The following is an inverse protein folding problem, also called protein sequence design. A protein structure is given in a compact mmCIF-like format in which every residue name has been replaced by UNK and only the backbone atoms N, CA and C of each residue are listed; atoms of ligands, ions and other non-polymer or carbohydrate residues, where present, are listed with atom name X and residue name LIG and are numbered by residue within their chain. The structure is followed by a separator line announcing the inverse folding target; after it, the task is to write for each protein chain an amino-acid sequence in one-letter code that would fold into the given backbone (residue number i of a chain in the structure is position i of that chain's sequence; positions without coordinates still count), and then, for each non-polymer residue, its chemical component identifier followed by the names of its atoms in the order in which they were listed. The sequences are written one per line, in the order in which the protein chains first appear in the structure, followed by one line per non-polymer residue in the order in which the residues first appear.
data_IF_997306935234
#
_entry.id   IF_997306935234
#
_cell.length_a   1.000
_cell.length_b   1.000
_cell.length_c   1.000
_cell.angle_alpha   90.00
_cell.angle_beta   90.00
_cell.angle_gamma   90.00
#
_symmetry.space_group_name_H-M   'P 1'
#
loop_
_entity.id
_entity.type
_entity.pdbx_description
1 polymer ?
#
# COMPACT_ATOMS: atom_id res chain seq x y z
N UNK A 1 -10.37 -8.42 -31.32
CA UNK A 1 -9.77 -6.93 -30.98
C UNK A 1 -8.80 -6.56 -31.04
N UNK A 2 -8.45 -5.14 -31.32
CA UNK A 2 -7.15 -4.65 -31.47
C UNK A 2 -5.95 -4.76 -29.88
N UNK A 3 -5.12 -4.59 -29.90
CA UNK A 3 -4.31 -4.83 -28.71
C UNK A 3 -3.32 -3.46 -28.76
N UNK A 4 -3.55 -2.33 -28.35
CA UNK A 4 -2.93 -1.13 -28.06
C UNK A 4 -2.00 -0.84 -26.71
N UNK A 5 -0.50 -0.52 -26.98
CA UNK A 5 0.14 -0.21 -26.39
C UNK A 5 0.45 0.95 -26.00
N UNK A 6 1.01 1.30 -24.87
CA UNK A 6 1.44 3.21 -24.65
C UNK A 6 2.02 3.26 -23.80
N UNK A 7 2.92 3.50 -23.73
CA UNK A 7 3.82 4.26 -22.81
C UNK A 7 4.12 5.94 -23.18
N UNK A 8 3.30 6.22 -22.09
CA UNK A 8 3.20 7.42 -21.84
C UNK A 8 4.30 8.36 -21.15
N UNK A 9 4.79 9.08 -21.53
CA UNK A 9 6.03 10.26 -21.43
C UNK A 9 4.79 11.86 -20.96
N UNK A 10 5.91 12.92 -20.47
CA UNK A 10 5.17 14.10 -20.02
C UNK A 10 4.42 14.78 -20.89
N UNK A 11 5.52 14.56 -22.25
CA UNK A 11 5.00 15.44 -23.86
C UNK A 11 4.40 14.68 -24.58
N UNK A 12 5.00 13.66 -24.82
CA UNK A 12 5.16 12.94 -25.85
C UNK A 12 4.58 11.45 -25.60
N UNK A 13 4.07 10.44 -26.22
CA UNK A 13 3.57 8.87 -25.79
C UNK A 13 4.22 8.00 -27.13
N UNK A 14 4.78 6.73 -26.99
CA UNK A 14 4.92 6.07 -28.07
C UNK A 14 3.15 4.83 -28.01
N UNK A 15 3.36 4.24 -29.18
CA UNK A 15 2.15 3.65 -29.18
C UNK A 15 2.30 2.77 -30.30
N UNK A 16 2.00 1.10 -29.91
CA UNK A 16 2.00 0.58 -30.92
C UNK A 16 0.00 -0.49 -30.92
N UNK A 17 -0.20 -0.49 -32.16
CA UNK A 17 -1.48 -1.36 -32.49
C UNK A 17 -1.17 -2.64 -32.80
N UNK A 18 -1.41 -3.64 -32.37
CA UNK A 18 -1.49 -4.97 -32.80
C UNK A 18 -2.70 -5.83 -33.19
N UNK A 19 -2.86 -6.06 -34.34
CA UNK A 19 -4.22 -6.83 -34.79
C UNK A 19 -4.40 -8.09 -34.04
N UNK A 20 -5.93 -8.45 -34.31
CA UNK A 20 -5.95 -9.34 -33.36
C UNK A 20 -5.39 -10.70 -33.71
N UNK A 21 -4.88 -10.93 -35.05
CA UNK A 21 -3.95 -11.94 -35.42
C UNK A 21 -2.07 -11.88 -34.42
N UNK A 22 -2.07 -10.38 -34.22
CA UNK A 22 -0.91 -10.48 -33.87
C UNK A 22 0.19 -9.74 -34.42
N UNK A 23 0.06 -9.20 -35.69
CA UNK A 23 0.77 -8.25 -36.24
C UNK A 23 0.63 -6.73 -36.08
N UNK A 24 1.92 -6.42 -36.12
CA UNK A 24 1.88 -4.65 -35.54
C UNK A 24 1.39 -3.81 -36.80
N UNK A 25 0.18 -3.37 -36.78
CA UNK A 25 -0.29 -2.47 -37.67
C UNK A 25 -0.08 -0.85 -37.76
N UNK A 26 0.44 -0.35 -36.17
CA UNK A 26 0.64 0.73 -36.34
C UNK A 26 1.87 1.27 -35.45
N UNK A 27 2.85 1.33 -35.03
CA UNK A 27 3.77 2.23 -34.44
C UNK A 27 4.26 3.80 -34.58
N UNK A 28 3.34 4.61 -33.76
CA UNK A 28 3.49 5.71 -33.66
C UNK A 28 4.23 6.96 -32.40
N UNK A 29 4.41 8.07 -32.17
CA UNK A 29 4.73 8.85 -31.71
C UNK A 29 3.82 9.93 -31.53
N UNK A 30 3.02 9.98 -30.19
CA UNK A 30 1.81 11.70 -30.58
C UNK A 30 2.47 12.24 -29.22
N UNK A 31 1.71 13.65 -29.48
CA UNK A 31 1.53 14.25 -27.94
C UNK A 31 0.75 13.31 -27.20
N UNK A 32 0.92 13.76 -25.82
CA UNK A 32 0.60 12.45 -24.53
C UNK A 32 -0.67 13.35 -24.77
N UNK A 33 -1.43 14.48 -24.90
CA UNK A 33 -2.69 15.39 -24.94
C UNK A 33 -3.18 14.78 -26.20
N UNK A 34 -2.95 13.96 -26.98
CA UNK A 34 -3.79 13.59 -28.33
C UNK A 34 -3.77 12.15 -28.02
N UNK A 35 -4.15 11.29 -26.68
CA UNK A 35 -4.05 10.24 -26.98
C UNK A 35 -5.54 9.84 -26.25
N UNK A 36 -5.73 10.44 -25.97
CA UNK A 36 -7.67 10.28 -25.64
C UNK A 36 -8.43 10.51 -27.05
N UNK A 37 -8.08 11.63 -27.87
CA UNK A 37 -8.06 11.32 -29.52
C UNK A 37 -8.09 10.68 -29.99
N UNK A 38 -6.93 9.79 -30.13
CA UNK A 38 -6.27 9.22 -30.78
C UNK A 38 -7.06 7.69 -30.67
N UNK A 39 -7.56 7.76 -29.10
CA UNK A 39 -8.24 5.68 -29.02
C UNK A 39 -9.65 6.45 -29.15
N UNK A 40 -10.42 7.31 -29.16
CA UNK A 40 -11.65 7.48 -29.60
C UNK A 40 -11.69 7.40 -31.05
N UNK A 41 -10.59 6.99 -31.77
CA UNK A 41 -10.89 7.01 -33.25
C UNK A 41 -10.62 5.39 -33.67
N UNK A 42 -10.36 4.77 -32.63
CA UNK A 42 -10.48 2.99 -32.59
C UNK A 42 -11.98 2.48 -32.41
N UNK A 43 -11.50 1.37 -33.00
CA UNK A 43 -12.68 0.58 -32.58
C UNK A 43 -12.07 -0.10 -31.16
N UNK A 44 -13.48 -0.61 -30.59
CA UNK A 44 -12.88 -1.16 -28.95
C UNK A 44 -12.11 -1.87 -29.16
N UNK A 45 -10.91 -1.86 -28.51
CA UNK A 45 -10.20 -2.04 -28.02
C UNK A 45 -9.31 -2.52 -26.72
N UNK A 46 -7.94 -3.47 -26.58
CA UNK A 46 -7.45 -3.43 -25.13
C UNK A 46 -6.38 -3.04 -25.25
N UNK A 47 -6.42 -1.80 -24.45
CA UNK A 47 -5.66 -0.68 -24.28
C UNK A 47 -4.52 -0.75 -22.78
N UNK A 48 -3.41 -1.27 -23.20
CA UNK A 48 -2.29 -1.71 -22.18
C UNK A 48 -1.64 -0.62 -21.87
N UNK A 49 -1.24 0.08 -20.68
CA UNK A 49 -0.60 1.50 -19.97
C UNK A 49 0.24 1.41 -18.96
N UNK A 50 1.66 1.45 -19.61
CA UNK A 50 2.53 1.08 -18.23
C UNK A 50 2.03 2.27 -17.13
N UNK A 51 1.99 1.83 -16.02
CA UNK A 51 1.78 2.78 -14.92
C UNK A 51 2.63 3.77 -14.27
N UNK A 52 2.40 5.08 -14.54
CA UNK A 52 2.91 6.50 -14.21
C UNK A 52 2.48 7.32 -13.75
N UNK A 53 2.34 8.92 -13.65
CA UNK A 53 1.68 9.78 -13.40
C UNK A 53 0.33 9.73 -13.84
N UNK A 54 0.41 9.95 -15.64
CA UNK A 54 -0.81 10.25 -16.64
C UNK A 54 -1.55 9.19 -16.81
N UNK A 55 -0.71 7.77 -16.61
CA UNK A 55 -1.80 6.63 -16.51
C UNK A 55 -3.07 6.36 -16.57
N UNK A 56 -3.85 7.38 -15.01
CA UNK A 56 -4.78 6.93 -14.50
C UNK A 56 -5.88 7.77 -15.39
N UNK A 57 -5.58 8.65 -15.69
CA UNK A 57 -6.35 9.64 -16.00
C UNK A 57 -6.87 9.08 -17.92
N UNK A 58 -5.66 8.92 -18.44
CA UNK A 58 -6.17 7.81 -19.65
C UNK A 58 -6.66 6.66 -19.57
N UNK A 59 -6.61 6.20 -18.49
CA UNK A 59 -7.12 5.01 -18.74
C UNK A 59 -8.54 5.03 -18.45
N UNK A 60 -9.19 6.17 -17.41
CA UNK A 60 -10.86 6.36 -17.29
C UNK A 60 -11.14 7.00 -18.35
N UNK A 61 -10.62 7.92 -18.95
CA UNK A 61 -11.03 8.55 -20.68
C UNK A 61 -11.16 7.48 -21.71
N UNK A 62 -10.13 6.35 -21.33
CA UNK A 62 -10.59 4.77 -22.04
C UNK A 62 -11.17 4.42 -22.39
N UNK A 63 -11.47 3.82 -20.44
CA UNK A 63 -12.96 3.38 -20.45
C UNK A 63 -14.15 3.76 -20.63
N UNK A 64 -14.14 5.17 -20.56
CA UNK A 64 -15.73 6.11 -21.39
C UNK A 64 -15.65 5.78 -22.62
N UNK A 65 -14.35 5.47 -23.43
CA UNK A 65 -14.89 5.47 -24.40
C UNK A 65 -15.08 4.49 -24.92
N UNK A 66 -15.24 3.13 -24.14
CA UNK A 66 -15.76 1.43 -24.36
C UNK A 66 -14.58 0.66 -24.40
N UNK A 67 -12.92 1.26 -24.10
CA UNK A 67 -11.97 0.09 -24.11
C UNK A 67 -11.99 -0.56 -22.81
N UNK A 68 -11.23 -2.19 -23.18
CA UNK A 68 -10.96 -2.71 -22.13
C UNK A 68 -8.97 -2.04 -21.40
N UNK A 69 -9.23 -1.36 -20.57
CA UNK A 69 -8.20 -0.39 -20.57
C UNK A 69 -7.52 -1.48 -19.09
N UNK A 70 -6.26 -1.66 -19.36
CA UNK A 70 -4.64 -2.39 -18.45
C UNK A 70 -4.06 -1.61 -18.17
N UNK A 71 -3.81 -1.08 -16.58
CA UNK A 71 -2.46 -0.47 -16.37
C UNK A 71 -2.06 -1.54 -15.90
N UNK A 72 -0.62 -1.69 -16.57
CA UNK A 72 0.54 -2.47 -16.23
C UNK A 72 1.47 -1.93 -15.42
N UNK A 73 1.68 -3.18 -13.90
CA UNK A 73 2.87 -2.26 -13.14
C UNK A 73 4.51 -2.49 -14.14
N UNK A 74 5.11 -1.11 -13.96
CA UNK A 74 6.10 -1.00 -14.21
C UNK A 74 7.07 -2.24 -13.49
N UNK A 75 7.04 -2.76 -12.45
CA UNK A 75 8.17 -4.14 -12.30
C UNK A 75 7.86 -4.89 -13.15
N UNK A 76 6.48 -5.39 -13.93
CA UNK A 76 6.20 -6.02 -14.99
C UNK A 76 6.78 -6.03 -16.01
N UNK A 77 6.39 -4.68 -17.04
CA UNK A 77 6.70 -3.73 -18.00
C UNK A 77 8.06 -4.60 -18.44
N UNK A 78 9.33 -4.56 -17.42
CA UNK A 78 10.45 -4.50 -17.77
C UNK A 78 10.78 -6.39 -17.93
N UNK A 79 10.07 -7.26 -16.78
CA UNK A 79 9.78 -8.58 -17.49
C UNK A 79 9.40 -8.96 -18.88
N UNK A 80 8.71 -8.38 -19.32
CA UNK A 80 7.70 -8.32 -20.60
C UNK A 80 8.89 -8.01 -21.77
N UNK A 81 9.94 -7.37 -21.58
CA UNK A 81 10.91 -7.40 -22.45
C UNK A 81 11.32 -8.78 -22.82
N UNK A 82 11.09 -8.79 -24.11
CA UNK A 82 11.97 -9.83 -24.96
C UNK A 82 13.23 -9.28 -25.19
N UNK A 83 14.33 -9.69 -24.46
CA UNK A 83 15.27 -9.90 -24.68
C UNK A 83 16.60 -8.77 -23.68
N UNK A 84 17.85 -9.10 -23.60
CA UNK A 84 18.39 -8.84 -21.94
C UNK A 84 19.27 -7.63 -22.82
N UNK A 85 19.18 -7.16 -23.74
CA UNK A 85 19.89 -6.03 -24.64
C UNK A 85 19.06 -4.64 -23.81
N UNK A 86 20.22 -3.93 -23.09
CA UNK A 86 19.95 -2.85 -22.19
C UNK A 86 19.63 -1.64 -23.41
N UNK A 87 18.64 -1.41 -24.38
CA UNK A 87 18.53 -0.55 -25.13
C UNK A 87 17.52 -0.48 -24.63
N UNK A 88 16.73 0.40 -24.27
CA UNK A 88 15.10 1.49 -24.05
C UNK A 88 14.80 2.12 -24.56
N UNK A 89 13.91 1.77 -25.15
CA UNK A 89 13.48 3.01 -25.69
C UNK A 89 11.62 2.65 -25.73
N UNK A 90 11.26 4.08 -25.67
CA UNK A 90 9.67 3.94 -25.79
C UNK A 90 8.91 3.31 -26.83
N UNK A 91 9.55 3.62 -27.81
CA UNK A 91 8.73 2.87 -28.36
C UNK A 91 8.74 1.14 -28.67
N UNK A 92 10.03 0.94 -27.91
CA UNK A 92 9.95 -0.89 -27.49
C UNK A 92 9.38 -1.23 -26.29
N UNK A 93 8.94 -0.33 -25.48
CA UNK A 93 8.02 -0.26 -24.67
C UNK A 93 6.37 -0.56 -24.85
N UNK A 94 6.41 0.31 -25.63
CA UNK A 94 4.77 0.30 -26.18
C UNK A 94 4.44 -1.23 -27.11
N UNK A 95 5.36 -1.38 -27.90
CA UNK A 95 5.11 -2.69 -28.89
C UNK A 95 5.41 -3.84 -27.55
N UNK A 96 5.83 -3.78 -26.88
CA UNK A 96 6.03 -5.07 -25.39
C UNK A 96 4.61 -4.62 -24.55
N UNK A 97 4.19 -3.86 -24.81
CA UNK A 97 3.03 -3.95 -24.02
C UNK A 97 1.50 -4.70 -24.92
N UNK A 98 1.61 -3.85 -26.09
CA UNK A 98 0.60 -3.95 -27.48
C UNK A 98 0.89 -6.00 -27.20
N UNK A 99 2.09 -6.41 -27.42
CA UNK A 99 2.53 -7.83 -27.56
C UNK A 99 1.81 -8.50 -26.43
N UNK A 100 2.27 -7.97 -25.32
CA UNK A 100 1.77 -8.75 -23.99
C UNK A 100 0.30 -8.69 -23.95
N UNK A 101 -0.23 -7.70 -24.41
CA UNK A 101 -1.69 -7.80 -24.20
C UNK A 101 -2.24 -8.97 -24.85
N UNK A 102 -1.71 -8.92 -26.08
CA UNK A 102 -2.15 -10.27 -27.39
C UNK A 102 -1.96 -11.16 -26.74
N UNK A 103 -0.93 -11.78 -25.81
CA UNK A 103 -0.27 -13.04 -25.70
C UNK A 103 -0.89 -13.47 -24.69
N UNK A 104 -1.21 -12.42 -23.65
CA UNK A 104 -1.39 -13.05 -21.83
C UNK A 104 -2.99 -12.53 -22.07
N UNK A 105 -3.66 -11.66 -22.76
CA UNK A 105 -5.39 -11.39 -22.86
C UNK A 105 -5.73 -11.18 -21.39
N UNK A 106 -6.48 -12.09 -20.70
CA UNK A 106 -7.41 -11.13 -19.44
C UNK A 106 -6.26 -11.65 -18.24
N UNK A 107 -5.00 -12.49 -18.68
CA UNK A 107 -4.08 -12.86 -17.35
C UNK A 107 -2.67 -11.42 -17.38
N UNK A 108 -2.83 -10.91 -18.02
CA UNK A 108 -2.43 -9.54 -18.05
C UNK A 108 -1.77 -8.94 -16.68
N UNK A 109 -1.38 -8.47 -16.24
CA UNK A 109 -0.97 -8.26 -14.68
C UNK A 109 -1.49 -6.65 -14.69
N UNK A 110 -2.06 -5.84 -14.17
CA UNK A 110 -2.89 -5.03 -13.82
C UNK A 110 -2.59 -4.59 -12.53
N UNK A 111 -2.71 -3.66 -12.64
CA UNK A 111 -3.27 -2.26 -11.36
C UNK A 111 -5.01 -2.15 -11.21
N UNK A 112 -5.60 -1.83 -9.90
CA UNK A 112 -6.84 -1.22 -9.74
C UNK A 112 -6.71 -0.12 -10.49
N UNK A 113 -7.02 0.93 -11.20
CA UNK A 113 -7.71 2.35 -11.77
C UNK A 113 -8.83 2.67 -10.30
N UNK A 114 -8.30 3.64 -9.54
CA UNK A 114 -8.92 4.55 -8.47
C UNK A 114 -9.69 5.31 -9.04
N UNK A 115 -11.09 5.57 -8.12
CA UNK A 115 -11.97 6.35 -8.53
C UNK A 115 -11.68 7.69 -7.86
N UNK A 116 -11.87 8.97 -8.66
CA UNK A 116 -11.59 10.48 -8.43
C UNK A 116 -11.61 10.75 -6.97
N UNK A 117 -12.49 10.37 -6.13
CA UNK A 117 -12.44 10.30 -4.46
C UNK A 117 -11.19 9.45 -4.31
N UNK A 118 -11.24 8.40 -4.47
CA UNK A 118 -9.91 7.61 -3.90
C UNK A 118 -8.88 8.27 -4.01
N UNK A 119 -8.56 8.44 -5.23
CA UNK A 119 -7.07 9.58 -5.83
C UNK A 119 -7.20 10.31 -4.82
N UNK A 120 -8.05 11.29 -4.81
CA UNK A 120 -7.88 12.62 -4.22
C UNK A 120 -7.71 12.29 -2.19
N UNK A 121 -7.96 11.55 -1.43
CA UNK A 121 -7.56 10.79 -0.83
C UNK A 121 -6.31 10.71 -0.85
N UNK A 122 -5.72 9.73 -1.32
CA UNK A 122 -4.28 9.04 -1.70
C UNK A 122 -3.40 10.33 -1.74
N UNK A 123 -3.79 11.74 -2.70
CA UNK A 123 -2.84 12.88 -3.05
C UNK A 123 -2.99 13.72 -1.34
N UNK A 124 -4.21 13.45 -0.62
CA UNK A 124 -3.85 14.05 0.67
C UNK A 124 -2.98 13.42 1.24
N UNK A 125 -2.95 12.20 1.62
CA UNK A 125 -2.56 11.43 2.62
C UNK A 125 -0.93 11.70 1.81
N UNK A 126 -0.38 11.24 0.62
CA UNK A 126 0.94 11.54 0.28
C UNK A 126 1.64 12.85 0.67
N UNK A 127 0.67 13.99 0.42
CA UNK A 127 1.41 15.35 0.68
C UNK A 127 1.66 15.73 1.91
N UNK A 128 0.96 14.77 2.93
CA UNK A 128 1.20 14.85 4.32
C UNK A 128 2.34 13.71 4.70
N UNK A 129 2.81 12.67 3.83
CA UNK A 129 3.68 11.77 4.19
C UNK A 129 4.74 12.39 3.84
N UNK A 130 4.59 13.42 2.66
CA UNK A 130 5.85 14.12 1.99
C UNK A 130 6.55 15.05 2.87
N UNK A 131 6.10 15.62 3.37
CA UNK A 131 5.91 16.99 4.86
C UNK A 131 6.74 15.95 5.96
N UNK A 132 5.70 15.23 6.40
CA UNK A 132 6.78 14.46 7.84
C UNK A 132 8.24 13.79 7.28
N UNK A 133 7.91 13.27 6.07
CA UNK A 133 9.65 12.97 5.68
C UNK A 133 10.95 14.05 5.49
N UNK A 134 10.41 14.90 5.31
CA UNK A 134 10.97 16.77 5.19
C UNK A 134 11.18 17.25 6.64
N UNK A 135 10.38 16.69 7.42
CA UNK A 135 10.58 17.73 8.72
C UNK A 135 11.67 16.69 9.63
N UNK A 136 11.64 14.66 9.23
CA UNK A 136 12.40 13.84 9.94
C UNK A 136 13.87 14.38 9.23
N UNK A 137 13.79 14.72 8.28
CA UNK A 137 15.17 14.78 7.42
C UNK A 137 15.91 16.05 8.03
N UNK A 138 15.04 17.02 8.48
CA UNK A 138 16.01 18.34 9.14
C UNK A 138 15.77 18.14 10.68
N UNK A 139 14.94 17.48 11.16
CA UNK A 139 15.72 17.03 12.71
C UNK A 139 16.92 16.39 12.64
N UNK A 140 16.91 15.17 11.76
CA UNK A 140 17.77 14.62 11.41
C UNK A 140 19.48 14.99 11.23
N UNK A 141 19.46 16.07 10.70
CA UNK A 141 20.44 16.98 10.11
C UNK A 141 20.93 17.84 11.60
N UNK A 142 19.82 18.74 12.36
CA UNK A 142 20.69 18.78 13.68
C UNK A 142 20.83 18.81 15.03
N UNK A 143 20.10 16.76 14.45
CA UNK A 143 20.88 16.11 15.55
C UNK A 143 22.27 15.74 15.33
N UNK A 144 22.45 15.40 14.05
CA UNK A 144 23.78 15.52 13.46
C UNK A 144 24.53 16.53 14.00
N UNK A 145 24.28 17.71 13.95
CA UNK A 145 24.97 19.10 14.01
C UNK A 145 25.25 19.02 15.32
N UNK A 146 24.10 19.02 16.67
CA UNK A 146 24.24 18.58 17.72
C UNK A 146 25.52 17.24 18.29
N UNK A 147 25.07 16.25 17.86
CA UNK A 147 26.27 15.51 17.90
C UNK A 147 27.49 15.38 17.72
N UNK A 148 28.18 16.42 16.62
CA UNK A 148 29.12 17.37 15.91
C UNK A 148 29.67 18.05 17.19
N UNK A 149 29.30 18.71 18.15
CA UNK A 149 29.38 19.61 18.82
C UNK A 149 29.36 19.05 20.27
N UNK A 150 29.31 17.93 20.51
CA UNK A 150 29.47 16.98 21.45
C UNK A 150 28.07 17.03 22.56
N UNK A 151 27.28 17.59 22.01
CA UNK A 151 25.92 17.61 23.22
C UNK A 151 25.01 16.50 22.77
N UNK A 152 25.40 15.60 22.32
CA UNK A 152 24.29 14.40 22.18
C UNK A 152 23.75 14.77 21.17
N UNK A 153 22.08 13.33 21.29
CA UNK A 153 21.25 13.57 20.16
C UNK A 153 20.22 14.38 20.27
N UNK A 154 20.44 15.54 21.01
CA UNK A 154 19.48 16.82 21.81
C UNK A 154 18.15 16.11 22.21
N UNK A 155 17.23 17.24 22.40
CA UNK A 155 16.23 17.03 23.35
C UNK A 155 14.96 15.76 22.90
N UNK A 156 14.83 15.30 24.06
CA UNK A 156 14.18 14.11 24.03
C UNK A 156 12.34 14.13 23.90
N UNK A 157 12.05 15.51 22.56
CA UNK A 157 10.96 15.86 22.84
C UNK A 157 10.31 15.48 20.94
N UNK A 158 8.87 16.04 21.20
CA UNK A 158 8.01 15.59 20.22
C UNK A 158 8.78 16.50 19.40
N UNK A 159 8.36 15.83 18.01
CA UNK A 159 8.18 16.46 16.54
C UNK A 159 7.87 18.24 16.53
N UNK A 160 6.74 18.26 17.00
CA UNK A 160 6.18 19.57 17.29
C UNK A 160 7.11 20.42 18.57
N UNK A 161 7.62 20.40 19.25
CA UNK A 161 8.94 20.59 20.44
C UNK A 161 9.58 20.63 20.24
N UNK A 162 10.72 20.00 19.20
CA UNK A 162 11.79 20.06 18.91
C UNK A 162 12.44 21.22 18.68
N UNK A 163 12.22 21.83 18.13
CA UNK A 163 12.59 23.26 17.92
C UNK A 163 12.63 24.23 18.96
N UNK A 164 12.01 24.12 19.67
CA UNK A 164 11.76 25.10 20.96
C UNK A 164 12.81 24.48 21.92
N UNK A 165 12.74 23.07 22.05
CA UNK A 165 14.02 22.68 23.45
C UNK A 165 15.15 22.51 22.54
N UNK A 166 15.47 22.69 21.27
CA UNK A 166 16.83 23.22 20.33
C UNK A 166 17.51 24.59 20.96
N UNK A 167 16.62 25.21 20.43
CA UNK A 167 16.69 26.70 20.93
C UNK A 167 17.10 26.89 22.45
N UNK A 168 16.35 26.54 23.11
CA UNK A 168 16.54 26.42 24.50
C UNK A 168 17.87 25.94 24.99
N UNK A 169 18.36 24.50 24.10
CA UNK A 169 19.76 24.34 24.51
C UNK A 169 20.76 25.15 24.22
N UNK A 170 20.78 26.02 22.78
CA UNK A 170 21.65 26.76 22.21
C UNK A 170 21.84 28.10 22.52
N UNK A 171 20.89 28.38 22.73
CA UNK A 171 20.34 30.08 23.20
C UNK A 171 20.56 31.10 22.03
N UNK A 172 21.73 32.36 22.12
CA UNK A 172 21.97 32.81 21.16
C UNK A 172 22.91 32.62 20.34
N UNK A 173 23.84 31.84 20.93
CA UNK A 173 24.99 30.72 19.83
C UNK A 173 24.36 30.10 18.82
N UNK A 174 22.90 29.80 18.43
CA UNK A 174 22.52 28.92 17.65
C UNK A 174 23.28 28.91 16.14
N UNK A 175 23.79 28.20 15.93
CA UNK A 175 24.50 28.41 14.23
C UNK A 175 23.81 28.20 13.48
N UNK A 176 24.02 29.49 12.07
CA UNK A 176 23.08 29.98 11.13
C UNK A 176 22.72 28.06 10.48
N UNK A 177 22.90 27.72 10.25
CA UNK A 177 23.24 26.30 9.43
C UNK A 177 21.76 25.51 10.38
N UNK A 178 21.78 25.28 11.85
CA UNK A 178 21.02 24.74 12.82
C UNK A 178 19.68 25.73 12.69
N UNK A 179 19.91 26.80 12.94
CA UNK A 179 18.84 28.12 12.78
C UNK A 179 17.89 27.61 11.95
N UNK A 180 18.60 27.64 10.33
CA UNK A 180 17.53 27.86 9.35
C UNK A 180 16.85 26.05 8.96
N UNK A 181 17.06 25.59 9.75
CA UNK A 181 16.96 23.66 9.36
C UNK A 181 15.79 24.07 10.56
N UNK A 182 15.95 24.85 11.70
CA UNK A 182 14.74 24.88 12.84
C UNK A 182 13.52 25.60 11.83
N UNK A 183 14.01 27.14 11.35
CA UNK A 183 12.86 28.10 10.96
C UNK A 183 12.13 26.62 9.76
N UNK A 184 13.01 25.58 9.08
CA UNK A 184 12.08 24.94 7.99
C UNK A 184 11.16 23.95 8.44
N UNK A 185 11.41 23.75 10.33
CA UNK A 185 11.25 22.54 10.96
C UNK A 185 9.52 23.44 11.12
N UNK A 186 9.52 24.15 11.43
CA UNK A 186 8.69 25.45 12.43
C UNK A 186 7.49 25.37 10.99
N UNK A 187 7.78 25.29 9.75
CA UNK A 187 7.02 25.73 8.32
C UNK A 187 5.94 24.51 8.27
N UNK A 188 7.67 23.16 8.05
CA UNK A 188 6.77 21.81 8.19
C UNK A 188 5.62 21.72 9.35
N UNK A 189 5.76 21.90 10.36
CA UNK A 189 4.70 21.70 11.62
C UNK A 189 3.59 22.42 11.11
N UNK A 190 3.66 23.21 10.74
CA UNK A 190 2.62 24.24 10.56
C UNK A 190 1.93 23.93 9.57
N UNK A 191 2.49 23.62 8.12
CA UNK A 191 1.64 22.95 7.10
C UNK A 191 1.64 21.18 7.45
N UNK A 192 1.53 20.54 8.02
CA UNK A 192 1.24 19.42 8.37
C UNK A 192 0.47 19.44 9.29
N UNK A 193 0.10 20.01 10.11
CA UNK A 193 -1.00 20.58 10.89
C UNK A 193 -2.09 20.69 10.41
N UNK A 194 -2.40 21.85 9.65
CA UNK A 194 -3.27 22.41 8.31
C UNK A 194 -3.65 20.83 7.72
N UNK A 195 -3.04 19.98 7.00
CA UNK A 195 -3.54 18.89 6.49
C UNK A 195 -4.13 18.03 7.05
N UNK A 196 -3.67 17.55 8.37
CA UNK A 196 -4.07 17.10 9.29
C UNK A 196 -5.50 17.46 10.04
N UNK A 197 -5.66 18.94 10.22
CA UNK A 197 -7.34 19.08 10.28
C UNK A 197 -8.10 19.27 9.02
N UNK A 198 -7.53 19.36 7.81
CA UNK A 198 -7.85 19.19 6.56
C UNK A 198 -8.97 17.33 6.31
N UNK A 199 -7.80 17.03 6.85
CA UNK A 199 -7.95 15.25 7.09
C UNK A 199 -9.00 15.14 8.05
N UNK A 200 -8.88 15.65 9.11
CA UNK A 200 -9.84 15.43 10.44
C UNK A 200 -11.02 15.50 9.89
N UNK A 201 -11.39 16.99 9.24
CA UNK A 201 -13.08 17.43 8.65
C UNK A 201 -13.48 15.98 7.53
N UNK A 202 -12.20 15.67 6.53
CA UNK A 202 -13.19 14.69 5.83
C UNK A 202 -12.98 13.13 6.22
N UNK A 203 -12.48 13.06 6.96
CA UNK A 203 -12.86 11.62 8.33
C UNK A 203 -13.90 11.70 8.98
N UNK A 204 -14.71 12.65 9.24
CA UNK A 204 -15.62 12.84 9.91
C UNK A 204 -16.74 12.61 9.14
N UNK A 205 -16.72 13.64 7.86
CA UNK A 205 -17.79 13.98 6.90
C UNK A 205 -18.29 12.47 6.54
N UNK A 206 -16.90 11.21 6.35
CA UNK A 206 -16.89 9.88 5.71
C UNK A 206 -17.46 9.27 6.42
N UNK A 207 -18.68 8.31 6.31
CA UNK A 207 -18.79 7.09 7.29
C UNK A 207 -18.33 5.86 7.24
N UNK A 208 -18.24 5.43 6.21
CA UNK A 208 -16.75 4.38 6.06
C UNK A 208 -15.66 4.67 7.24
N UNK A 209 -15.10 5.97 7.31
CA UNK A 209 -13.54 6.58 8.06
C UNK A 209 -14.37 6.41 9.38
N UNK A 210 -15.39 6.84 9.38
CA UNK A 210 -16.16 6.84 11.22
C UNK A 210 -16.40 5.57 11.72
N UNK A 211 -16.46 4.82 11.00
CA UNK A 211 -16.99 2.91 11.60
C UNK A 211 -15.09 2.60 11.26
N UNK A 212 -14.80 2.97 10.54
CA UNK A 212 -13.07 2.48 11.14
C UNK A 212 -12.57 2.94 12.03
N UNK A 213 -12.41 4.00 12.46
CA UNK A 213 -12.38 4.79 13.92
C UNK A 213 -12.75 4.39 15.00
N UNK A 214 -13.91 3.48 15.32
CA UNK A 214 -14.19 2.94 16.29
C UNK A 214 -13.21 1.98 16.89
N UNK A 215 -12.00 1.35 16.15
CA UNK A 215 -11.07 0.76 16.40
C UNK A 215 -10.09 1.45 17.03
N UNK A 216 -9.73 0.69 18.36
CA UNK A 216 -8.40 1.78 18.85
C UNK A 216 -7.21 1.75 18.57
N UNK A 217 -6.64 2.65 17.84
CA UNK A 217 -5.36 2.78 17.50
C UNK A 217 -5.33 3.76 16.09
N UNK A 218 -7.00 3.74 15.84
CA UNK A 218 -7.55 4.24 14.34
C UNK A 218 -8.02 5.16 14.24
N UNK A 219 -6.92 6.32 14.51
CA UNK A 219 -7.53 8.14 14.24
C UNK A 219 -7.79 8.26 12.29
N UNK A 220 -7.75 9.61 12.07
CA UNK A 220 -8.20 10.32 11.06
C UNK A 220 -7.19 9.68 9.91
N UNK A 221 -6.83 9.93 10.26
CA UNK A 221 -4.84 9.65 9.05
C UNK A 221 -4.90 8.25 8.57
N UNK A 222 -5.08 6.95 9.64
CA UNK A 222 -4.98 6.02 9.26
C UNK A 222 -6.77 5.53 8.87
N UNK A 223 -7.80 5.99 9.33
CA UNK A 223 -8.67 5.39 8.24
C UNK A 223 -8.68 6.03 6.66
N UNK A 224 -8.35 7.22 6.52
CA UNK A 224 -8.21 7.94 5.45
C UNK A 224 -6.99 7.10 4.56
N UNK A 225 -6.00 7.13 4.88
CA UNK A 225 -5.14 5.85 4.34
C UNK A 225 -5.33 5.25 3.98
N UNK A 226 -6.13 3.88 4.68
CA UNK A 226 -6.78 2.85 4.61
C UNK A 226 -7.85 3.13 3.33
N UNK A 227 -8.58 4.09 3.32
CA UNK A 227 -9.82 4.06 2.26
C UNK A 227 -9.19 4.15 1.06
N UNK A 228 -8.15 5.30 1.17
CA UNK A 228 -7.64 5.48 -0.24
C UNK A 228 -7.04 4.17 -0.71
N UNK A 229 -5.45 3.70 0.36
CA UNK A 229 -5.15 2.35 -0.58
C UNK A 229 -5.83 1.44 -1.17
N UNK A 230 -7.39 0.80 -0.01
CA UNK A 230 -8.06 -0.02 -0.27
C UNK A 230 -9.15 0.22 -1.74
N UNK A 231 -9.40 1.44 -1.83
CA UNK A 231 -10.55 1.20 -2.77
C UNK A 231 -11.50 0.68 -2.62
N UNK A 232 -11.82 -0.11 -2.95
CA UNK A 232 -12.81 -1.15 -3.53
C UNK A 232 -12.19 -2.47 -2.69
N UNK A 233 -12.93 -2.94 -1.61
CA UNK A 233 -12.70 -3.23 -0.81
C UNK A 233 -12.80 -5.11 -1.15
N UNK A 234 -13.93 -5.38 -2.22
CA UNK A 234 -14.23 -6.71 -2.82
C UNK A 234 -13.59 -6.89 -3.94
N UNK A 235 -12.35 -6.27 -4.44
CA UNK A 235 -11.02 -6.92 -5.32
C UNK A 235 -10.30 -8.20 -4.47
N UNK A 236 -10.43 -8.03 -3.15
CA UNK A 236 -9.45 -9.03 -2.35
C UNK A 236 -9.95 -10.06 -2.09
N UNK A 237 -10.03 -11.36 -2.39
CA UNK A 237 -10.34 -12.24 -2.20
C UNK A 237 -10.02 -13.11 -1.02
N UNK A 238 -9.35 -12.37 -0.44
CA UNK A 238 -9.10 -13.34 1.30
C UNK A 238 -8.36 -12.35 1.78
N UNK A 239 -8.30 -11.62 3.68
CA UNK A 239 -7.42 -11.17 4.33
C UNK A 239 -5.94 -11.75 4.04
N UNK A 240 -6.18 -12.71 3.57
CA UNK A 240 -4.31 -13.25 3.42
C UNK A 240 -4.08 -12.09 2.30
N UNK A 241 -4.64 -12.55 1.01
CA UNK A 241 -3.93 -11.66 -0.23
C UNK A 241 -4.19 -10.19 0.00
N UNK A 242 -5.28 -9.46 0.58
CA UNK A 242 -5.14 -8.28 1.56
C UNK A 242 -3.41 -7.50 2.06
N UNK A 243 -3.29 -8.78 3.03
CA UNK A 243 -2.12 -8.67 3.78
C UNK A 243 -0.80 -8.72 2.93
N UNK A 244 -0.77 -9.22 2.10
CA UNK A 244 0.47 -9.35 0.80
C UNK A 244 0.30 -7.71 0.08
N UNK A 245 -1.28 -7.63 -0.14
CA UNK A 245 -1.17 -6.32 -0.55
C UNK A 245 -0.55 -5.33 -0.08
N UNK A 246 -0.68 -5.33 1.33
CA UNK A 246 -0.18 -4.04 2.44
C UNK A 246 1.49 -4.43 2.33
N UNK A 247 1.89 -5.85 2.24
CA UNK A 247 3.29 -6.19 2.73
C UNK A 247 3.40 -6.49 4.03
N UNK A 248 2.14 -7.01 5.02
CA UNK A 248 1.69 -7.94 5.72
C UNK A 248 2.01 -8.73 5.93
N UNK A 249 2.80 -9.88 5.06
CA UNK A 249 2.76 -11.24 4.84
C UNK A 249 4.24 -11.65 5.34
N UNK A 250 4.32 -12.32 6.00
CA UNK A 250 6.01 -12.99 5.90
C UNK A 250 6.64 -13.42 4.56
N UNK A 251 7.48 -13.26 4.61
CA UNK A 251 8.78 -13.38 3.70
C UNK A 251 8.88 -15.22 3.71
N UNK A 252 8.76 -16.01 2.92
CA UNK A 252 9.41 -17.19 2.58
C UNK A 252 10.50 -17.54 1.45
N UNK A 253 11.38 -18.19 2.21
CA UNK A 253 12.53 -18.75 1.12
C UNK A 253 12.95 -20.28 1.61
N UNK A 254 11.99 -21.06 0.42
CA UNK A 254 11.89 -22.49 0.07
C UNK A 254 12.96 -22.87 -0.75
N UNK A 255 13.88 -23.77 -0.05
CA UNK A 255 15.18 -23.98 -1.00
C UNK A 255 15.11 -25.62 -0.74
N UNK A 256 15.33 -26.63 -1.63
CA UNK A 256 15.38 -28.21 -0.73
C UNK A 256 14.61 -28.57 0.44
N UNK A 257 13.38 -28.54 0.30
CA UNK A 257 12.07 -28.71 0.95
C UNK A 257 12.59 -27.97 2.12
N UNK A 258 13.01 -27.21 2.59
CA UNK A 258 13.46 -26.02 3.98
C UNK A 258 12.77 -24.84 3.66
N UNK A 259 11.84 -25.29 4.58
CA UNK A 259 10.79 -23.64 4.69
C UNK A 259 11.70 -22.91 5.59
N UNK A 260 12.28 -21.74 5.13
CA UNK A 260 12.96 -20.40 5.74
C UNK A 260 12.02 -19.09 5.89
N UNK A 261 11.13 -18.96 6.94
CA UNK A 261 10.75 -17.97 7.18
C UNK A 261 11.22 -17.20 7.22
N UNK A 262 11.57 -15.67 6.78
CA UNK A 262 12.12 -14.35 6.60
C UNK A 262 10.92 -13.35 7.72
N UNK A 263 11.44 -12.28 7.48
CA UNK A 263 10.84 -11.20 8.48
C UNK A 263 9.92 -10.67 7.32
N UNK A 264 8.58 -9.70 7.45
CA UNK A 264 7.44 -9.45 6.65
C UNK A 264 8.07 -8.61 5.03
N UNK A 265 7.22 -8.98 3.66
CA UNK A 265 7.74 -9.09 2.77
C UNK A 265 7.86 -7.21 2.41
N UNK A 266 8.80 -6.60 2.45
CA UNK A 266 9.18 -5.29 2.29
C UNK A 266 8.34 -4.75 0.94
N UNK A 267 7.66 -5.38 -0.17
CA UNK A 267 6.95 -4.88 -1.03
C UNK A 267 5.78 -4.55 -0.46
N UNK A 268 4.54 -3.56 -1.57
CA UNK A 268 3.39 -3.35 -1.04
C UNK A 268 3.56 -1.92 -0.88
N UNK A 269 2.01 -1.91 0.05
CA UNK A 269 1.90 -0.48 0.36
C UNK A 269 2.72 0.37 2.08
N UNK A 270 4.04 0.66 1.42
CA UNK A 270 4.49 1.13 2.41
C UNK A 270 4.50 1.73 3.62
N UNK A 271 3.25 2.94 2.85
CA UNK A 271 2.76 3.74 3.84
C UNK A 271 1.77 3.82 4.47
N UNK A 272 1.09 3.22 3.95
CA UNK A 272 0.07 2.22 5.04
C UNK A 272 0.18 1.04 6.10
N UNK A 273 0.98 1.29 5.60
CA UNK A 273 2.16 -0.81 6.46
C UNK A 273 2.52 0.02 7.50
N UNK A 274 3.32 1.65 7.04
CA UNK A 274 3.85 2.28 8.51
C UNK A 274 2.68 2.79 9.68
N UNK A 275 1.87 3.28 8.87
CA UNK A 275 0.61 3.97 9.48
C UNK A 275 -0.27 2.73 10.32
N UNK A 276 -0.35 1.40 10.12
CA UNK A 276 -0.95 0.36 10.83
C UNK A 276 -0.01 -0.18 11.53
N UNK A 277 0.96 -0.15 11.57
CA UNK A 277 2.51 -0.44 12.49
C UNK A 277 2.11 0.64 13.97
N UNK A 278 1.94 1.77 13.10
CA UNK A 278 1.98 3.32 14.52
C UNK A 278 0.40 3.08 15.11
N UNK A 279 -0.82 2.50 14.38
CA UNK A 279 -2.00 2.15 15.02
C UNK A 279 -1.43 1.04 15.86
N UNK A 280 -0.94 -0.10 15.01
CA UNK A 280 -1.05 -0.93 16.13
C UNK A 280 0.25 -0.81 17.80
N UNK A 281 1.06 -0.19 17.66
CA UNK A 281 1.44 0.62 18.58
C UNK A 281 0.89 1.13 19.30
N UNK A 282 0.05 1.98 19.40
CA UNK A 282 -0.47 3.08 19.56
C UNK A 282 -2.13 2.25 20.75
N UNK A 283 -2.63 1.15 20.48
CA UNK A 283 -3.15 -0.13 20.71
C UNK A 283 -2.55 -0.74 22.25
N UNK A 284 -1.75 -1.25 21.49
CA UNK A 284 -0.70 -1.63 22.53
C UNK A 284 0.03 -0.97 24.02
N UNK A 285 -0.16 0.01 23.34
CA UNK A 285 0.37 1.28 24.59
C UNK A 285 -0.75 1.68 25.15
N UNK A 286 -1.80 1.31 24.93
CA UNK A 286 -3.44 2.02 25.19
C UNK A 286 -3.62 1.21 26.87
N UNK A 287 -2.91 1.40 27.80
CA UNK A 287 -3.11 0.56 29.16
C UNK A 287 -4.49 0.09 29.53
N UNK A 288 -5.82 0.98 28.76
CA UNK A 288 -7.16 1.09 29.63
C UNK A 288 -7.68 0.22 28.44
N UNK A 289 -7.62 -0.53 27.16
CA UNK A 289 -8.12 -0.90 26.43
C UNK A 289 -8.08 -2.74 26.85
N UNK A 290 -9.47 -3.42 27.22
CA UNK A 290 -9.45 -4.59 27.29
C UNK A 290 -10.14 -4.89 25.56
N UNK A 291 -9.60 -4.71 24.76
CA UNK A 291 -9.74 -5.18 23.75
C UNK A 291 -8.63 -6.34 23.59
N UNK A 292 -10.01 -7.80 22.84
CA UNK A 292 -9.05 -8.89 22.44
C UNK A 292 -8.26 -9.33 22.05
N UNK A 293 -8.03 -8.35 20.92
CA UNK A 293 -6.62 -8.05 19.88
C UNK A 293 -5.81 -7.75 20.19
N UNK A 294 -5.93 -6.55 21.44
CA UNK A 294 -4.45 -6.33 22.21
C UNK A 294 -3.87 -7.09 23.17
N UNK A 295 -4.86 -7.95 23.71
CA UNK A 295 -5.00 -8.79 24.79
C UNK A 295 -3.97 -10.11 23.90
N UNK A 296 -4.49 -10.48 23.32
CA UNK A 296 -4.13 -11.23 22.15
C UNK A 296 -1.93 -10.89 21.58
N UNK A 297 -2.23 -9.54 21.22
CA UNK A 297 -0.82 -9.19 21.01
C UNK A 297 -0.10 -9.02 22.20
N UNK A 298 -0.68 -8.50 23.52
CA UNK A 298 0.64 -8.96 24.36
C UNK A 298 0.96 -10.27 24.97
N UNK A 299 0.01 -11.63 24.87
CA UNK A 299 0.18 -12.66 24.70
C UNK A 299 1.84 -13.13 23.65
N UNK A 300 0.97 -12.61 22.49
CA UNK A 300 2.04 -12.83 21.58
C UNK A 300 3.61 -11.98 21.95
N UNK A 301 3.25 -10.58 22.22
CA UNK A 301 5.14 -9.96 22.57
C UNK A 301 5.92 -10.79 23.96
N UNK A 302 4.96 -11.50 24.97
CA UNK A 302 5.17 -12.24 25.67
C UNK A 302 6.14 -13.80 25.00
N UNK A 303 5.90 -13.75 23.99
CA UNK A 303 6.28 -14.76 23.30
C UNK A 303 7.53 -14.90 22.56
N UNK A 304 6.90 -13.96 21.56
CA UNK A 304 7.63 -13.64 20.73
C UNK A 304 8.49 -12.48 20.21
N UNK A 305 8.13 -11.81 21.00
CA UNK A 305 8.85 -10.13 21.55
C UNK A 305 8.01 -9.16 20.95
N UNK A 306 8.28 -7.79 21.06
CA UNK A 306 7.45 -6.69 20.54
C UNK A 306 7.43 -6.31 19.42
N UNK A 307 8.48 -6.52 18.48
CA UNK A 307 8.65 -6.30 17.18
C UNK A 307 7.88 -7.39 15.98
N UNK A 308 7.20 -8.99 16.75
CA UNK A 308 6.80 -9.84 15.84
C UNK A 308 4.94 -9.75 16.47
N UNK A 309 4.97 -9.19 17.63
CA UNK A 309 3.90 -8.91 18.24
C UNK A 309 2.82 -7.15 17.50
N UNK A 310 3.63 -6.49 17.03
CA UNK A 310 2.92 -5.15 16.45
C UNK A 310 2.71 -5.46 15.15
N UNK A 311 3.72 -6.44 14.51
CA UNK A 311 3.60 -6.33 12.52
C UNK A 311 2.24 -7.28 12.79
N UNK A 312 2.04 -8.48 13.73
CA UNK A 312 0.79 -9.42 13.58
C UNK A 312 -0.08 -8.50 13.54
N UNK A 313 -0.01 -7.78 15.05
CA UNK A 313 -1.61 -6.46 15.07
C UNK A 313 -1.65 -5.56 13.78
N UNK A 314 -0.90 -5.26 13.59
CA UNK A 314 -0.70 -4.51 12.10
C UNK A 314 -1.69 -5.09 11.24
N UNK A 315 -1.20 -6.45 11.18
CA UNK A 315 -1.88 -7.29 9.87
C UNK A 315 -3.22 -7.68 10.04
N UNK A 316 -3.67 -7.99 11.34
CA UNK A 316 -5.05 -8.74 11.98
C UNK A 316 -5.94 -6.91 12.21
N UNK A 317 -5.44 -5.71 12.02
CA UNK A 317 -5.85 -4.48 11.79
C UNK A 317 -6.37 -4.48 10.50
N UNK A 318 -5.38 -4.72 9.73
CA UNK A 318 -5.46 -4.26 8.37
C UNK A 318 -7.02 -5.35 8.29
N UNK A 319 -6.71 -6.78 8.54
CA UNK A 319 -8.12 -7.64 7.88
C UNK A 319 -9.35 -7.08 8.50
N UNK A 320 -9.31 -7.06 9.52
CA UNK A 320 -10.28 -6.33 10.54
C UNK A 320 -11.30 -5.13 10.24
N UNK A 321 -10.50 -4.19 9.50
CA UNK A 321 -10.99 -2.46 8.92
C UNK A 321 -11.36 -2.96 7.44
N UNK A 322 -10.71 -4.34 6.80
CA UNK A 322 -11.17 -4.45 5.48
C UNK A 322 -12.51 -5.28 5.27
N UNK A 323 -12.67 -6.10 6.22
CA UNK A 323 -13.84 -7.10 6.52
C UNK A 323 -15.11 -5.64 6.99
N UNK A 324 -14.73 -5.07 7.33
CA UNK A 324 -15.97 -3.83 8.07
C UNK A 324 -16.00 -3.44 6.83
N UNK A 325 -15.49 -2.72 6.19
CA UNK A 325 -15.57 -2.24 4.79
C UNK A 325 -16.46 -2.93 3.41
N UNK A 326 -15.70 -4.11 3.68
CA UNK A 326 -16.61 -5.34 2.24
C UNK A 326 -17.99 -5.52 2.93
N UNK A 327 -18.14 -6.02 4.39
CA UNK A 327 -19.24 -6.29 4.79
C UNK A 327 -20.30 -5.40 5.46
N UNK A 328 -20.04 -3.94 5.25
CA UNK A 328 -20.48 -2.94 5.50
C UNK A 328 -20.72 -2.86 7.31
N UNK A 329 -20.13 -3.80 7.79
CA UNK A 329 -20.90 -3.96 9.29
C UNK A 329 -19.60 -3.25 10.11
N UNK A 330 -20.13 -2.91 11.84
CA UNK A 330 -19.83 -2.42 12.66
C UNK A 330 -19.10 -2.90 13.58
N UNK A 331 -17.75 -2.25 14.02
CA UNK A 331 -16.50 -2.67 14.74
C UNK A 331 -17.19 -3.49 15.88
N UNK A 332 -17.01 -4.87 15.92
CA UNK A 332 -17.29 -5.42 17.24
C UNK A 332 -16.09 -6.51 18.03
N UNK A 333 -15.65 -5.90 18.81
CA UNK A 333 -14.56 -6.33 19.59
C UNK A 333 -14.54 -8.00 19.74
N UNK A 334 -15.73 -8.24 20.16
CA UNK A 334 -15.45 -9.51 20.33
C UNK A 334 -15.29 -10.60 19.69
N UNK A 335 -15.96 -10.01 18.26
CA UNK A 335 -15.45 -11.15 16.87
C UNK A 335 -13.82 -11.27 16.27
N UNK A 336 -13.42 -10.19 17.21
CA UNK A 336 -11.74 -10.22 16.41
C UNK A 336 -11.26 -11.02 17.86
N UNK A 337 -11.32 -11.76 18.06
CA UNK A 337 -11.01 -13.19 19.02
C UNK A 337 -9.87 -14.33 18.25
N UNK A 338 -8.86 -14.37 18.14
CA UNK A 338 -8.02 -15.31 17.38
C UNK A 338 -9.48 -16.44 17.58
N UNK A 339 -9.82 -17.41 16.37
CA UNK A 339 -9.52 -18.75 16.48
C UNK A 339 -8.60 -19.73 17.08
N UNK A 340 -8.80 -20.13 18.57
CA UNK A 340 -7.88 -20.83 19.28
C UNK A 340 -7.75 -22.21 18.32
N UNK A 341 -6.41 -21.72 17.96
CA UNK A 341 -5.55 -22.73 16.66
C UNK A 341 -5.88 -24.59 17.28
N UNK A 342 -7.11 -24.88 16.95
CA UNK A 342 -7.26 -26.63 17.02
C UNK A 342 -5.48 -26.88 16.47
N UNK A 343 -5.62 -27.95 17.69
CA UNK A 343 -4.54 -28.90 17.73
C UNK A 343 -4.63 -29.78 16.03
N UNK A 344 -3.41 -29.65 15.31
CA UNK A 344 -3.44 -30.70 14.47
C UNK A 344 -3.72 -31.67 14.56
N UNK A 345 -3.29 -32.74 15.66
CA UNK A 345 -4.00 -33.74 16.45
C UNK A 345 -4.76 -33.65 16.73
N UNK A 346 -5.62 -32.61 17.09
CA UNK A 346 -7.25 -33.25 17.60
C UNK A 346 -7.89 -32.58 16.38
N UNK A 347 -7.28 -32.02 14.96
CA UNK A 347 -8.09 -31.79 14.04
C UNK A 347 -8.38 -33.68 13.19
N UNK A 348 -6.73 -34.10 13.47
CA UNK A 348 -6.70 -35.72 13.18
C UNK A 348 -7.26 -36.61 13.97
N UNK A 349 -7.63 -36.28 14.72
CA UNK A 349 -8.08 -37.44 15.60
C UNK A 349 -9.79 -37.21 15.62
N UNK A 350 -9.99 -36.16 15.39
CA UNK A 350 -11.88 -35.51 15.12
C UNK A 350 -11.99 -36.50 13.79
N UNK A 351 -10.82 -35.85 12.83
CA UNK A 351 -11.16 -37.05 11.26
C UNK A 351 -11.30 -38.18 11.17
N UNK A 352 -10.38 -38.74 12.04
CA UNK A 352 -10.33 -40.01 12.67
C UNK A 352 -11.67 -41.19 13.45
N UNK A 353 -12.75 -39.89 14.18
CA UNK A 353 -13.58 -40.20 14.66
C UNK A 353 -14.70 -40.30 13.86
N UNK A 354 -14.88 -39.05 12.52
CA UNK A 354 -15.43 -38.99 11.91
C UNK A 354 -15.73 -39.87 10.97
N UNK A 355 -15.01 -40.66 10.18
CA UNK A 355 -14.78 -41.66 9.16
C UNK A 355 -15.66 -42.30 9.50
N UNK A 356 -17.01 -42.93 8.32
CA UNK A 356 -17.60 -43.99 8.85
C UNK A 356 -17.01 -44.98 8.86
N UNK A 357 -17.13 -46.04 9.81
CA UNK A 357 -16.29 -47.05 9.93
C UNK A 357 -16.82 -48.00 8.29
N UNK A 358 -15.65 -48.29 7.54
CA UNK A 358 -15.75 -49.83 6.95
C UNK A 358 -15.64 -50.73 7.53
N UNK A 359 -16.87 -51.29 8.28
CA UNK A 359 -16.78 -52.57 8.95
C UNK A 359 -16.67 -53.63 7.64
N UNK A 360 -15.53 -54.48 8.33
CA UNK A 360 -14.83 -55.74 7.45
C UNK A 360 -16.04 -56.61 7.12
N UNK A 361 -15.97 -57.22 5.63
CA UNK A 361 -16.19 -58.25 5.12
C UNK A 361 -15.29 -59.16 4.93
N UNK A 362 -14.38 -59.52 5.38
CA UNK A 362 -13.75 -60.79 5.42
C UNK A 362 -14.73 -62.04 6.00
N UNK A 363 -15.37 -62.83 5.33
CA UNK A 363 -15.63 -64.27 5.53
C UNK A 363 -16.00 -64.56 4.24
N UNK A 364 -15.52 -65.77 3.81
CA UNK A 364 -16.07 -66.62 2.62
C UNK A 364 -14.35 -67.08 1.61
#
# INVERSE_FOLDING_TARGET
MEHIGIDLGASRSAICVVSSGGEVMLERTIRTGEVERFLGKRPTSRVAIESCAESRLIAIRAREQAHDVRVVPTVFVRSLGIGTRRIKTDKRDAKNLAIASFRLGDELPHIHIRSDESAALQDLVRARSSLVSQRTMAINFVRAQLRKALLGRGPRRSAKTFCAGVRELLGEDTPLEVNAHLATIDVLNEQIEGLEKKMKVVAEASEPATRLRKITGVGPIVSLAFLAAIADPTRFASGSHLASYIGLSPGESTTGGKVRRTGIVAAGQKQLRALLVQAAHSMLNARRTREPMAEWAVELERRRGRKVAVCALARRLAIVMWAMLRDGTRYDPTMTRPRERQDPSEQLARAIAAAPGQSRCLAG
#
